data_IF_298925539541
#
_entry.id   IF_298925539541
#
_cell.length_a   1.000
_cell.length_b   1.000
_cell.length_c   1.000
_cell.angle_alpha   90.00
_cell.angle_beta   90.00
_cell.angle_gamma   90.00
#
_symmetry.space_group_name_H-M   'P 1'
#
loop_
_entity.id
_entity.type
_entity.pdbx_description
1 polymer ?
#
# COMPACT_ATOMS: atom_id res chain seq x y z
N UNK A 1 10.74 -0.62 2.92
CA UNK A 1 10.50 0.62 2.73
C UNK A 1 10.97 1.51 3.53
N UNK A 2 11.22 2.61 3.69
CA UNK A 2 11.46 3.84 4.75
C UNK A 2 9.96 4.81 5.11
N UNK A 3 9.69 4.26 6.06
CA UNK A 3 8.57 4.79 6.61
C UNK A 3 8.45 6.30 7.17
N UNK A 4 7.79 6.76 8.21
CA UNK A 4 7.84 8.02 8.86
C UNK A 4 8.62 7.73 10.11
N UNK A 5 9.72 8.46 9.77
CA UNK A 5 10.27 8.08 11.43
C UNK A 5 11.78 7.01 10.69
N UNK A 6 11.61 6.54 9.44
CA UNK A 6 13.12 5.90 8.96
C UNK A 6 13.07 4.51 8.83
N UNK A 7 11.66 4.32 9.21
CA UNK A 7 11.74 2.61 9.98
C UNK A 7 11.35 1.83 8.46
N UNK A 8 11.72 0.48 8.51
CA UNK A 8 11.94 -0.32 7.44
C UNK A 8 10.94 -1.42 8.43
N UNK A 9 9.64 -2.13 8.12
CA UNK A 9 8.97 -3.13 7.93
C UNK A 9 8.75 -3.88 7.05
N UNK A 10 8.81 -5.13 6.99
CA UNK A 10 8.04 -6.38 6.61
C UNK A 10 7.07 -6.70 6.07
N UNK A 11 6.58 -6.79 4.84
CA UNK A 11 4.72 -6.96 4.76
C UNK A 11 5.07 -8.17 3.67
N UNK A 12 3.86 -9.28 4.01
CA UNK A 12 3.83 -10.79 3.55
C UNK A 12 3.00 -10.44 2.39
N UNK A 13 3.51 -10.53 0.98
CA UNK A 13 2.77 -10.34 0.00
C UNK A 13 2.19 -11.78 -1.15
N UNK A 14 1.45 -11.65 -1.10
CA UNK A 14 1.46 -13.91 -1.84
C UNK A 14 2.59 -13.89 -3.09
N UNK A 15 2.97 -15.48 -2.83
CA UNK A 15 4.22 -15.68 -3.95
C UNK A 15 4.26 -15.55 -5.15
N UNK A 16 2.68 -15.63 -5.80
CA UNK A 16 2.80 -15.63 -6.92
C UNK A 16 3.08 -13.74 -7.68
N UNK A 17 2.57 -13.05 -6.43
CA UNK A 17 2.65 -11.90 -6.90
C UNK A 17 4.13 -11.17 -6.90
N UNK A 18 5.15 -11.76 -5.32
CA UNK A 18 5.99 -12.02 -5.74
C UNK A 18 7.19 -12.19 -7.07
N UNK A 19 6.71 -12.83 -7.56
CA UNK A 19 7.35 -13.77 -8.97
C UNK A 19 7.40 -12.40 -9.80
N UNK A 20 5.76 -12.31 -10.04
CA UNK A 20 5.21 -11.60 -10.77
C UNK A 20 6.15 -9.38 -10.54
N UNK A 21 6.63 -9.42 -9.19
CA UNK A 21 7.23 -8.21 -9.49
C UNK A 21 8.70 -8.86 -9.85
N UNK A 22 9.15 -9.78 -9.41
CA UNK A 22 10.38 -10.32 -9.42
C UNK A 22 10.79 -10.15 -11.22
N UNK A 23 9.83 -10.62 -11.93
CA UNK A 23 9.71 -10.65 -13.42
C UNK A 23 9.74 -8.95 -14.22
N UNK A 24 9.82 -7.77 -13.01
CA UNK A 24 9.67 -7.03 -13.32
C UNK A 24 11.32 -5.90 -12.72
N UNK A 25 11.77 -6.76 -11.86
CA UNK A 25 12.92 -5.94 -11.35
C UNK A 25 13.95 -5.62 -12.55
N UNK A 26 14.76 -4.64 -12.43
CA UNK A 26 15.32 -4.12 -13.33
C UNK A 26 16.76 -4.15 -12.87
N UNK A 27 17.82 -4.43 -14.23
CA UNK A 27 19.33 -5.27 -13.79
C UNK A 27 20.19 -3.89 -12.67
N UNK A 28 20.00 -2.89 -12.89
CA UNK A 28 20.51 -2.05 -11.52
C UNK A 28 19.41 -0.95 -11.71
N UNK A 29 19.36 -0.84 -10.35
CA UNK A 29 18.22 0.17 -9.58
C UNK A 29 18.98 2.00 -10.38
N UNK A 30 17.57 2.28 -10.78
CA UNK A 30 17.92 3.73 -11.25
C UNK A 30 17.44 4.91 -10.30
N UNK A 31 17.99 6.42 -9.82
CA UNK A 31 17.12 7.03 -9.68
C UNK A 31 16.15 8.18 -10.70
N UNK A 32 15.24 8.04 -9.74
CA UNK A 32 13.93 8.46 -10.39
C UNK A 32 13.64 10.18 -9.30
N UNK A 33 13.35 10.93 -10.02
CA UNK A 33 12.73 12.37 -9.34
C UNK A 33 11.49 12.55 -9.78
N UNK A 34 10.60 12.09 -8.69
CA UNK A 34 8.93 12.55 -8.95
C UNK A 34 8.67 13.52 -8.18
N UNK A 35 7.88 14.71 -8.90
CA UNK A 35 7.71 15.86 -8.14
C UNK A 35 9.14 16.81 -7.52
N UNK A 36 9.19 16.73 -6.21
CA UNK A 36 10.46 17.35 -5.43
C UNK A 36 11.05 16.25 -4.47
N UNK A 37 11.00 14.90 -5.24
CA UNK A 37 11.95 13.95 -4.32
C UNK A 37 12.42 13.00 -5.36
N UNK A 38 13.92 12.26 -4.77
CA UNK A 38 14.47 11.33 -5.71
C UNK A 38 14.53 10.28 -4.92
N UNK A 39 14.23 9.30 -5.63
CA UNK A 39 13.70 7.93 -4.88
C UNK A 39 14.61 7.03 -5.91
N UNK A 40 15.40 5.60 -5.26
CA UNK A 40 15.63 4.76 -5.70
C UNK A 40 14.68 3.66 -6.30
N UNK A 41 14.29 3.31 -7.60
CA UNK A 41 13.62 2.84 -8.22
C UNK A 41 14.27 1.02 -8.35
N UNK A 42 13.74 0.37 -8.33
CA UNK A 42 14.18 -1.11 -8.10
C UNK A 42 13.67 -1.78 -9.28
N UNK A 43 12.40 -1.75 -9.24
CA UNK A 43 11.63 -2.26 -10.51
C UNK A 43 10.91 -1.37 -11.49
N UNK A 44 10.50 -1.70 -12.27
CA UNK A 44 9.69 -1.49 -13.34
C UNK A 44 8.34 -1.61 -13.47
N UNK A 45 7.64 -0.33 -12.57
CA UNK A 45 6.50 -0.34 -11.97
C UNK A 45 6.37 0.94 -12.11
N UNK A 46 5.13 1.39 -12.51
CA UNK A 46 4.49 2.49 -11.93
C UNK A 46 4.35 3.27 -10.60
N UNK A 47 5.08 4.52 -10.61
CA UNK A 47 5.13 5.41 -9.24
C UNK A 47 5.29 6.69 -9.39
N UNK A 48 4.82 7.32 -7.95
CA UNK A 48 4.52 8.68 -8.21
C UNK A 48 3.26 9.12 -8.67
N UNK A 49 3.75 10.49 -9.26
CA UNK A 49 2.77 11.31 -9.76
C UNK A 49 1.95 11.09 -10.87
N UNK A 50 2.69 10.24 -11.87
CA UNK A 50 2.45 9.50 -13.08
C UNK A 50 1.62 8.69 -12.39
N UNK A 51 1.75 7.62 -11.66
CA UNK A 51 0.68 6.56 -11.66
C UNK A 51 -0.25 7.02 -10.63
N UNK A 52 -0.39 8.35 -9.43
CA UNK A 52 -1.49 8.68 -9.08
C UNK A 52 -2.22 9.15 -10.17
N UNK A 53 -2.07 9.59 -11.04
CA UNK A 53 -3.06 10.58 -12.40
C UNK A 53 -3.21 9.51 -13.27
N UNK A 54 -2.61 8.49 -13.66
CA UNK A 54 -3.19 7.13 -14.40
C UNK A 54 -4.31 6.01 -13.66
N UNK A 55 -4.35 5.96 -11.99
CA UNK A 55 -5.21 5.87 -11.39
C UNK A 55 -6.46 6.24 -11.26
N UNK A 56 -6.06 7.34 -10.80
CA UNK A 56 -7.29 8.68 -10.83
C UNK A 56 -7.97 9.05 -11.87
N UNK A 57 -7.48 9.08 -12.73
CA UNK A 57 -8.15 8.34 -14.43
C UNK A 57 -9.04 7.65 -14.41
N UNK A 58 -8.73 6.22 -14.46
CA UNK A 58 -8.93 5.08 -14.65
C UNK A 58 -10.13 5.23 -13.98
N UNK A 59 -10.00 5.21 -12.43
CA UNK A 59 -11.18 5.40 -11.41
C UNK A 59 -12.56 6.05 -11.83
N UNK A 60 -11.86 7.44 -12.07
CA UNK A 60 -13.05 8.34 -12.66
C UNK A 60 -13.89 7.36 -14.04
N UNK A 61 -13.08 7.48 -14.96
CA UNK A 61 -13.68 6.49 -15.99
C UNK A 61 -14.74 5.33 -15.49
N UNK A 62 -14.28 4.38 -14.59
CA UNK A 62 -15.19 3.45 -14.96
C UNK A 62 -16.04 3.26 -13.48
N UNK A 63 -15.70 3.94 -12.28
CA UNK A 63 -16.64 4.46 -11.66
C UNK A 63 -17.10 6.16 -11.15
N UNK A 64 -16.64 6.22 -11.84
CA UNK A 64 -17.44 7.82 -11.88
C UNK A 64 -16.98 8.88 -10.84
N UNK A 65 -16.16 8.30 -9.74
CA UNK A 65 -15.02 9.04 -8.65
C UNK A 65 -14.15 8.72 -8.87
N UNK A 66 -13.11 9.27 -8.06
CA UNK A 66 -11.93 8.92 -7.58
C UNK A 66 -11.55 9.09 -5.90
N UNK A 67 -11.20 8.34 -5.44
CA UNK A 67 -10.74 8.70 -4.04
C UNK A 67 -9.08 8.42 -3.61
N UNK A 68 -8.30 8.73 -5.21
CA UNK A 68 -7.07 8.35 -5.31
C UNK A 68 -6.52 7.06 -5.02
N UNK A 69 -5.16 6.99 -5.03
CA UNK A 69 -4.46 5.94 -4.68
C UNK A 69 -4.56 5.38 -3.15
N UNK A 70 -4.75 6.61 -2.44
CA UNK A 70 -5.76 6.78 -0.59
C UNK A 70 -6.60 5.54 -0.60
N UNK A 71 -7.22 5.52 -1.74
CA UNK A 71 -8.65 4.54 -1.34
C UNK A 71 -8.18 3.59 -1.21
N UNK A 72 -6.78 2.65 -2.31
CA UNK A 72 -6.46 1.84 -2.09
C UNK A 72 -5.95 1.04 -0.88
N UNK A 73 -5.58 1.95 0.31
CA UNK A 73 -5.16 1.89 1.35
C UNK A 73 -6.12 2.14 2.38
N UNK A 74 -7.14 2.77 2.36
CA UNK A 74 -8.75 2.38 2.77
C UNK A 74 -9.12 0.85 2.58
N UNK A 75 -9.32 0.65 1.33
CA UNK A 75 -9.95 -0.94 1.20
C UNK A 75 -8.92 -2.10 1.74
N UNK A 76 -7.83 -1.80 1.56
CA UNK A 76 -7.08 -2.59 1.87
C UNK A 76 -7.13 -2.93 3.65
N UNK A 77 -7.43 -1.62 4.15
CA UNK A 77 -7.01 -1.80 6.08
C UNK A 77 -8.77 -2.50 6.29
N UNK A 78 -10.08 -1.82 5.44
CA UNK A 78 -11.01 -2.69 5.51
C UNK A 78 -11.08 -3.66 5.61
N UNK A 79 -10.97 -4.23 3.93
CA UNK A 79 -10.76 -5.71 3.91
C UNK A 79 -9.83 -7.07 4.57
N UNK A 80 -8.79 -6.37 4.94
CA UNK A 80 -7.88 -7.37 5.66
C UNK A 80 -8.54 -7.51 7.30
N UNK A 81 -9.39 -6.13 7.89
CA UNK A 81 -9.95 -6.52 9.01
C UNK A 81 -11.17 -7.51 9.51
N UNK A 82 -11.79 -7.29 7.93
CA UNK A 82 -12.50 -8.52 7.76
C UNK A 82 -12.16 -9.48 7.46
N UNK A 83 -11.28 -10.08 6.99
CA UNK A 83 -10.76 -10.98 6.44
C UNK A 83 -10.14 -11.97 7.86
N UNK A 84 -9.63 -11.23 8.86
CA UNK A 84 -8.43 -11.96 10.08
C UNK A 84 -10.02 -11.88 11.06
N UNK A 85 -11.06 -11.07 11.12
CA UNK A 85 -12.06 -11.49 11.84
C UNK A 85 -13.30 -12.35 11.39
N UNK A 86 -12.99 -12.65 10.41
CA UNK A 86 -13.57 -13.94 9.32
C UNK A 86 -12.79 -14.90 9.69
N UNK A 87 -11.37 -14.93 10.27
CA UNK A 87 -10.41 -16.28 10.94
C UNK A 87 -10.70 -16.86 12.39
N UNK A 88 -11.49 -15.97 12.62
CA UNK A 88 -11.75 -15.54 14.13
C UNK A 88 -11.15 -15.36 15.07
N UNK A 89 -10.18 -13.94 14.64
CA UNK A 89 -9.82 -12.99 15.16
C UNK A 89 -10.13 -11.87 16.08
N UNK A 90 -10.19 -11.45 17.89
CA UNK A 90 -10.44 -10.75 18.28
C UNK A 90 -10.30 -9.46 17.39
N UNK A 91 -11.35 -7.97 17.64
CA UNK A 91 -11.63 -7.07 16.58
C UNK A 91 -9.90 -6.05 16.95
N UNK A 92 -9.55 -6.32 18.37
CA UNK A 92 -8.56 -5.76 19.07
C UNK A 92 -6.93 -6.23 18.16
N UNK A 93 -6.71 -7.93 18.39
CA UNK A 93 -5.85 -8.15 17.55
C UNK A 93 -5.73 -8.23 16.17
N UNK A 94 -7.02 -8.14 15.26
CA UNK A 94 -7.05 -7.47 13.64
C UNK A 94 -6.70 -6.45 13.63
N UNK A 95 -7.02 -5.27 14.76
CA UNK A 95 -6.55 -3.86 14.48
C UNK A 95 -5.18 -3.59 14.78
N UNK A 96 -4.55 -4.29 15.78
CA UNK A 96 -2.90 -4.47 15.55
C UNK A 96 -2.40 -5.03 14.71
N UNK A 97 -2.51 -6.20 14.09
CA UNK A 97 -1.81 -7.07 13.00
C UNK A 97 -2.64 -5.85 11.60
N UNK A 98 -3.72 -5.24 11.75
CA UNK A 98 -3.46 -4.06 10.40
C UNK A 98 -2.99 -3.48 10.46
N UNK A 99 -2.34 -2.77 11.60
CA UNK A 99 -1.89 -1.07 12.07
C UNK A 99 -0.31 -1.49 11.76
N UNK A 100 0.18 -2.69 12.42
CA UNK A 100 1.67 -3.10 11.50
C UNK A 100 1.77 -3.43 10.33
N UNK A 101 1.38 -3.86 9.53
CA UNK A 101 0.50 -3.70 8.53
C UNK A 101 0.98 -2.53 7.39
N UNK A 102 -0.15 -1.83 8.01
CA UNK A 102 -0.05 -0.21 7.26
C UNK A 102 1.35 0.47 8.33
N UNK A 103 1.68 0.20 8.88
CA UNK A 103 2.95 1.09 9.75
C UNK A 103 2.25 1.72 10.76
N UNK A 104 1.56 1.62 11.34
CA UNK A 104 0.54 2.24 12.40
C UNK A 104 1.16 2.10 13.63
N UNK A 105 2.04 3.34 14.33
CA UNK A 105 2.39 2.55 15.56
C UNK A 105 1.40 2.80 16.63
N UNK A 106 0.55 2.94 16.79
CA UNK A 106 -0.75 2.94 17.63
C UNK A 106 -1.73 2.44 16.87
N UNK A 107 -2.45 1.38 17.15
CA UNK A 107 -3.60 1.08 16.39
C UNK A 107 -5.10 1.38 15.97
N UNK A 108 -5.20 2.73 17.28
CA UNK A 108 -6.21 3.58 16.95
C UNK A 108 -5.87 4.58 15.79
N UNK A 109 -4.94 4.73 15.00
CA UNK A 109 -4.57 5.52 14.08
C UNK A 109 -4.88 5.01 12.83
N UNK A 110 -5.91 3.47 12.95
CA UNK A 110 -5.85 2.77 11.59
C UNK A 110 -7.43 2.86 11.77
N UNK A 111 -7.87 3.13 12.79
CA UNK A 111 -9.41 3.19 12.91
C UNK A 111 -9.81 4.58 12.03
N UNK A 112 -8.92 5.84 11.28
CA UNK A 112 -9.20 6.43 10.45
C UNK A 112 -9.90 5.58 8.74
N UNK A 113 -8.98 4.29 8.73
CA UNK A 113 -9.37 3.76 7.33
C UNK A 113 -10.68 3.09 7.58
N UNK A 114 -11.63 2.80 8.49
CA UNK A 114 -12.42 2.06 8.90
C UNK A 114 -13.56 2.50 9.34
N UNK A 115 -13.76 3.66 8.58
CA UNK A 115 -15.34 4.42 8.18
C UNK A 115 -15.82 3.95 6.66
#
# INVERSE_FOLDING_TARGET
MKGKGGLIRDVLIPNALAIQLEQRRLAQPITVRDREINYLQRYDIGGGHRWSCSFSKASSRTLFFSNGGHGLRHSYAQERMAELKSLGLSRATALETVSQELGHFRAEITEVYLR
#
